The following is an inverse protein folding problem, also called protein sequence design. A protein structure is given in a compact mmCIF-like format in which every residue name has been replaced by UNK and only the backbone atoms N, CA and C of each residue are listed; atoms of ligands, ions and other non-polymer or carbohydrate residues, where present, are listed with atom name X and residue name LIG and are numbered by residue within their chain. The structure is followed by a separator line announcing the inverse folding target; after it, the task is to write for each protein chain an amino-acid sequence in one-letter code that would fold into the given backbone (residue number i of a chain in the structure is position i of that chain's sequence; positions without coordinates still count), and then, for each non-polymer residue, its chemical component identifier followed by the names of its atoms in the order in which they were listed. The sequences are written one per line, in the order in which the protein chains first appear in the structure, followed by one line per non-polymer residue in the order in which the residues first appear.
data_IF_700861227334
#
_entry.id   IF_700861227334
#
_cell.length_a   1.000
_cell.length_b   1.000
_cell.length_c   1.000
_cell.angle_alpha   90.00
_cell.angle_beta   90.00
_cell.angle_gamma   90.00
#
_symmetry.space_group_name_H-M   'P 1'
#
loop_
_entity.id
_entity.type
_entity.pdbx_description
1 polymer ?
#
# COMPACT_ATOMS: atom_id res chain seq x y z
N UNK A 1 -3.13 22.51 0.05
CA UNK A 1 -2.86 22.11 1.82
C UNK A 1 -2.29 20.54 1.27
N UNK A 2 -1.15 19.86 1.83
CA UNK A 2 -0.68 18.62 1.40
C UNK A 2 -1.99 18.16 3.04
N UNK A 3 -2.54 16.86 2.49
CA UNK A 3 -3.18 15.94 3.90
C UNK A 3 -2.69 15.65 4.72
N UNK A 4 -3.02 15.40 6.26
CA UNK A 4 -2.40 15.86 7.09
C UNK A 4 -1.76 13.82 7.04
N UNK A 5 -0.79 13.50 7.87
CA UNK A 5 -0.02 12.54 7.66
C UNK A 5 -0.93 11.63 8.35
N UNK A 6 -1.28 10.18 7.42
CA UNK A 6 -2.50 9.28 8.17
C UNK A 6 -1.26 8.04 8.94
N UNK A 7 -2.29 7.69 10.09
CA UNK A 7 -1.82 6.94 11.09
C UNK A 7 -1.11 5.74 10.80
N UNK A 8 -0.69 4.49 11.09
CA UNK A 8 -0.60 3.16 10.93
C UNK A 8 -1.84 2.23 10.57
N UNK A 9 -2.50 2.57 11.26
CA UNK A 9 -4.29 2.14 11.30
C UNK A 9 -5.03 2.07 10.24
N UNK A 10 -4.95 3.50 9.72
CA UNK A 10 -5.42 4.12 8.01
C UNK A 10 -4.27 3.72 7.07
N UNK A 11 -3.27 3.38 7.38
CA UNK A 11 -2.22 2.79 6.51
C UNK A 11 -2.75 1.69 5.48
N UNK A 12 -2.90 0.70 7.18
CA UNK A 12 -3.40 -0.81 6.68
C UNK A 12 -4.75 -0.88 6.34
N UNK A 13 -5.64 -0.08 6.45
CA UNK A 13 -6.99 0.56 5.61
C UNK A 13 -6.52 0.16 4.30
N UNK A 14 -5.97 1.36 3.69
CA UNK A 14 -5.95 1.50 2.32
C UNK A 14 -5.15 0.11 1.80
N UNK A 15 -4.11 -0.20 2.62
CA UNK A 15 -3.76 -1.37 2.57
C UNK A 15 -4.55 -2.47 1.88
N UNK A 16 -5.24 -3.01 2.71
CA UNK A 16 -6.36 -3.98 2.54
C UNK A 16 -7.45 -3.73 1.16
N UNK A 17 -7.39 -2.33 0.87
CA UNK A 17 -8.16 -1.99 -0.45
C UNK A 17 -7.43 -2.51 -1.63
N UNK A 18 -6.08 -2.56 -1.80
CA UNK A 18 -5.15 -2.81 -2.54
C UNK A 18 -5.42 -4.41 -3.01
N UNK A 19 -6.30 -4.99 -2.49
CA UNK A 19 -6.42 -6.97 -2.56
C UNK A 19 -7.82 -6.81 -3.25
N UNK A 20 -8.65 -5.69 -2.97
CA UNK A 20 -10.31 -5.96 -3.23
C UNK A 20 -10.82 -5.98 -4.91
N UNK A 21 -11.73 -6.73 -5.11
CA UNK A 21 -12.11 -7.06 -6.47
C UNK A 21 -12.46 -5.48 -7.25
N UNK A 22 -12.16 -5.34 -7.89
CA UNK A 22 -12.73 -3.99 -8.99
C UNK A 22 -14.15 -4.26 -9.09
N UNK A 23 -14.79 -3.28 -8.28
CA UNK A 23 -15.94 -2.81 -8.62
C UNK A 23 -16.53 -2.41 -9.53
N UNK A 24 -17.68 -2.45 -10.88
CA UNK A 24 -17.62 -1.97 -11.81
C UNK A 24 -17.48 -0.40 -12.23
N UNK A 25 -17.33 0.57 -10.90
CA UNK A 25 -17.44 1.80 -11.28
C UNK A 25 -16.58 2.75 -10.76
N UNK A 26 -15.51 2.10 -9.72
CA UNK A 26 -14.31 2.47 -9.36
C UNK A 26 -13.17 1.61 -9.22
N UNK A 27 -11.81 2.18 -9.20
CA UNK A 27 -10.66 1.39 -8.92
C UNK A 27 -10.37 1.87 -7.93
N UNK A 28 -10.71 1.07 -6.50
CA UNK A 28 -10.05 1.66 -5.65
C UNK A 28 -8.73 1.31 -5.20
N UNK A 29 -8.59 0.13 -6.00
CA UNK A 29 -6.68 -0.13 -5.13
C UNK A 29 -6.01 0.87 -6.11
N UNK A 30 -6.26 1.86 -6.94
CA UNK A 30 -5.40 2.82 -7.50
C UNK A 30 -5.76 4.14 -6.53
N UNK A 31 -7.43 4.11 -6.37
CA UNK A 31 -6.94 5.60 -4.82
C UNK A 31 -6.49 5.11 -4.04
N UNK A 32 -6.24 3.49 -3.76
CA UNK A 32 -5.65 3.51 -2.15
C UNK A 32 -4.15 3.12 -2.34
N UNK A 33 -4.07 3.32 -3.90
CA UNK A 33 -2.35 3.35 -4.49
C UNK A 33 -2.00 4.58 -4.36
N UNK A 34 -2.58 5.19 -4.66
CA UNK A 34 -2.15 6.49 -5.07
C UNK A 34 -1.86 7.43 -3.59
N UNK A 35 -2.90 6.94 -2.28
CA UNK A 35 -3.04 7.74 -1.07
C UNK A 35 -1.47 6.81 -0.43
N UNK A 36 -1.53 5.77 -0.34
CA UNK A 36 -0.05 5.33 0.07
C UNK A 36 1.43 6.21 -0.66
N UNK A 37 1.03 6.14 -1.80
CA UNK A 37 2.57 7.29 -2.55
C UNK A 37 2.39 8.44 -2.18
N UNK A 38 1.55 9.30 -1.97
CA UNK A 38 1.39 10.10 -0.80
C UNK A 38 2.02 10.48 0.27
N UNK A 39 1.34 9.47 0.80
CA UNK A 39 2.10 9.53 2.24
C UNK A 39 3.51 9.34 2.27
N UNK A 40 3.85 8.68 1.13
CA UNK A 40 5.43 7.80 1.16
C UNK A 40 6.41 9.15 0.63
N UNK A 41 5.97 10.00 -0.06
CA UNK A 41 6.72 11.27 -0.94
C UNK A 41 6.55 12.50 0.24
N UNK A 42 5.38 12.53 0.59
CA UNK A 42 5.22 13.63 2.20
C UNK A 42 6.64 13.56 3.13
N UNK A 43 6.87 12.57 3.48
CA UNK A 43 7.84 11.97 4.26
C UNK A 43 9.09 12.11 4.09
N UNK A 44 9.30 11.81 2.96
CA UNK A 44 10.54 10.93 2.19
C UNK A 44 10.92 11.19 0.79
N UNK A 45 10.20 12.20 -0.16
CA UNK A 45 9.89 12.18 -1.35
C UNK A 45 10.09 11.22 -1.92
N UNK A 46 10.71 11.46 -3.36
CA UNK A 46 10.12 10.49 -4.28
C UNK A 46 10.91 9.36 -4.53
N UNK A 47 12.20 8.96 -3.32
CA UNK A 47 12.92 7.58 -3.08
C UNK A 47 12.16 6.67 -2.20
N UNK A 48 11.01 7.33 -1.18
CA UNK A 48 10.14 6.71 -0.11
C UNK A 48 9.03 6.28 -1.17
N UNK A 49 8.53 7.13 -2.19
CA UNK A 49 7.43 6.55 -2.80
C UNK A 49 8.17 5.84 -3.94
N UNK A 50 8.87 5.95 -4.21
CA UNK A 50 9.98 4.34 -5.12
C UNK A 50 9.91 2.92 -4.46
N UNK A 51 10.43 3.10 -3.34
CA UNK A 51 10.64 2.39 -2.53
C UNK A 51 8.90 1.45 -2.15
N UNK A 52 8.19 2.24 -1.54
CA UNK A 52 6.67 1.76 -1.56
C UNK A 52 5.78 0.96 -2.76
N UNK A 53 5.90 2.09 -3.97
CA UNK A 53 5.34 1.75 -5.14
C UNK A 53 5.68 0.25 -5.21
N UNK A 54 7.20 -0.21 -5.25
CA UNK A 54 7.77 -1.47 -5.11
C UNK A 54 7.36 -2.48 -4.27
N UNK A 55 6.94 -2.45 -3.33
CA UNK A 55 6.35 -3.02 -2.01
C UNK A 55 4.87 -3.21 -2.47
N UNK A 56 4.17 -2.41 -2.75
CA UNK A 56 2.73 -2.03 -3.21
C UNK A 56 2.99 -3.43 -4.17
N UNK A 57 3.75 -3.69 -5.10
CA UNK A 57 3.71 -4.13 -6.94
C UNK A 57 3.99 -5.83 -5.90
N UNK A 58 5.17 -5.89 -5.71
CA UNK A 58 5.32 -7.12 -5.18
C UNK A 58 3.89 -7.91 -4.53
N UNK A 59 3.81 -7.18 -3.36
CA UNK A 59 2.20 -7.11 -2.83
C UNK A 59 1.02 -7.84 -3.41
N UNK A 60 0.55 -7.07 -4.73
CA UNK A 60 -0.16 -7.77 -5.43
C UNK A 60 0.00 -8.73 -6.24
N UNK A 61 1.21 -8.63 -6.25
CA UNK A 61 1.92 -10.20 -7.46
C UNK A 61 1.75 -11.06 -6.80
N UNK A 62 2.37 -11.45 -5.50
CA UNK A 62 2.17 -12.65 -4.50
C UNK A 62 1.02 -12.89 -4.25
N UNK A 63 0.12 -11.50 -4.00
CA UNK A 63 -1.38 -11.82 -3.74
C UNK A 63 -2.58 -12.90 -4.74
N UNK A 64 -1.72 -12.05 -5.56
CA UNK A 64 -2.24 -13.37 -6.76
C UNK A 64 -1.76 -14.50 -7.25
N UNK A 65 -0.58 -15.07 -6.17
CA UNK A 65 -0.50 -16.42 -6.53
C UNK A 65 -1.55 -17.20 -5.26
N UNK A 66 -1.62 -18.66 -6.16
CA UNK A 66 -2.84 -19.41 -5.05
C UNK A 66 -1.92 -20.07 -3.71
N UNK A 67 -0.56 -19.77 -3.92
CA UNK A 67 0.10 -20.69 -2.80
C UNK A 67 0.56 -19.58 -1.68
N UNK A 68 -0.01 -18.54 -1.86
CA UNK A 68 1.01 -17.52 -0.41
C UNK A 68 0.59 -17.84 0.69
N UNK A 69 1.43 -18.50 1.74
CA UNK A 69 0.96 -18.48 3.04
C UNK A 69 0.73 -17.06 3.74
N UNK A 70 -0.42 -17.14 4.45
CA UNK A 70 -0.87 -15.96 5.40
C UNK A 70 0.30 -15.12 6.21
N UNK A 71 1.06 -15.74 6.72
CA UNK A 71 2.43 -14.80 7.65
C UNK A 71 3.33 -13.93 6.28
N UNK A 72 3.15 -14.57 5.00
CA UNK A 72 3.92 -14.32 3.87
C UNK A 72 3.31 -12.82 3.82
N UNK A 73 1.92 -13.09 3.30
CA UNK A 73 1.36 -11.31 2.90
C UNK A 73 1.13 -10.73 3.99
N UNK A 74 1.09 -11.31 5.34
CA UNK A 74 0.90 -10.17 6.74
C UNK A 74 2.46 -9.44 6.73
N UNK A 75 3.60 -9.99 6.01
CA UNK A 75 4.89 -9.14 6.49
C UNK A 75 4.83 -8.32 5.42
N UNK A 76 4.47 -8.93 4.08
CA UNK A 76 4.68 -7.72 2.94
C UNK A 76 3.82 -6.62 2.95
N UNK A 77 2.10 -6.47 3.98
CA UNK A 77 1.64 -5.40 4.30
C UNK A 77 2.23 -4.84 5.48
N UNK A 78 3.04 -5.46 6.64
CA UNK A 78 3.70 -4.73 7.42
C UNK A 78 5.00 -3.79 6.95
N UNK A 79 5.67 -4.42 5.64
CA UNK A 79 6.83 -3.72 5.48
C UNK A 79 6.31 -2.45 4.31
N UNK A 80 4.75 -2.45 3.67
CA UNK A 80 4.22 -1.29 3.11
C UNK A 80 3.90 0.36 4.16
N UNK A 81 3.74 -0.66 5.41
CA UNK A 81 3.32 0.62 6.49
C UNK A 81 4.31 1.18 6.62
N UNK A 82 5.41 0.11 7.21
CA UNK A 82 6.87 0.57 8.07
C UNK A 82 7.87 1.43 7.10
N UNK A 83 7.51 1.45 5.81
CA UNK A 83 8.15 1.84 4.64
C UNK A 83 7.82 3.32 4.60
N UNK A 84 6.53 3.26 4.86
CA UNK A 84 5.64 4.66 5.37
C UNK A 84 5.80 5.54 6.18
N UNK A 85 6.22 5.14 7.60
CA UNK A 85 6.04 5.60 8.69
C UNK A 85 7.54 6.00 9.11
N UNK A 86 8.72 5.32 8.53
CA UNK A 86 9.97 5.17 9.16
C UNK A 86 10.64 5.90 7.69
#
# INVERSE_FOLDING_TARGET
MSAPPLTREQIMGYISVLTNRPHIDQNPEEEARHVLLEQARARGGDDRGHNVQARIDEFQAEFKRSAVPKSHLKRLRNGIADAILT
#
